data_IF_939789522929
#
_entry.id   IF_939789522929
#
_cell.length_a   1.000
_cell.length_b   1.000
_cell.length_c   1.000
_cell.angle_alpha   90.00
_cell.angle_beta   90.00
_cell.angle_gamma   90.00
#
_symmetry.space_group_name_H-M   'P 1'
#
loop_
_entity.id
_entity.type
_entity.pdbx_description
1 polymer ?
#
# COMPACT_ATOMS: atom_id res chain seq x y z
N UNK A 1 28.18 -4.53 18.91
CA UNK A 1 29.63 -4.04 19.46
C UNK A 1 29.81 -3.59 20.72
N UNK A 2 30.91 -3.96 21.65
CA UNK A 2 30.79 -3.20 22.89
C UNK A 2 30.78 -1.23 22.82
N UNK A 3 31.17 -0.74 21.76
CA UNK A 3 30.89 0.24 21.05
C UNK A 3 29.84 0.81 21.05
N UNK A 4 29.49 2.13 22.04
CA UNK A 4 28.27 2.60 21.62
C UNK A 4 28.31 3.65 20.32
N UNK A 5 27.01 3.33 19.94
CA UNK A 5 26.47 4.02 18.21
C UNK A 5 27.33 2.94 17.26
N UNK A 6 27.88 2.26 17.76
CA UNK A 6 28.67 1.32 16.76
C UNK A 6 27.63 0.17 16.54
N UNK A 7 26.95 -0.33 15.51
CA UNK A 7 25.89 -1.70 15.02
C UNK A 7 27.03 -1.99 13.58
N UNK A 8 26.80 -3.58 13.90
CA UNK A 8 27.20 -4.72 12.70
C UNK A 8 26.00 -5.22 12.64
N UNK A 9 25.85 -5.20 10.86
CA UNK A 9 24.88 -5.71 10.48
C UNK A 9 25.38 -7.27 9.28
N UNK A 10 24.55 -8.20 9.03
CA UNK A 10 24.87 -8.93 7.79
C UNK A 10 25.83 -10.15 8.10
N UNK A 11 26.70 -10.53 7.53
CA UNK A 11 27.45 -11.48 7.56
C UNK A 11 28.98 -11.05 8.02
N UNK A 12 29.27 -10.28 8.45
CA UNK A 12 29.71 -9.35 10.10
C UNK A 12 29.52 -10.16 11.01
N UNK A 13 28.22 -10.45 11.55
CA UNK A 13 28.01 -10.72 12.85
C UNK A 13 28.21 -12.32 13.04
N UNK A 14 28.61 -12.81 14.11
CA UNK A 14 28.84 -14.37 14.40
C UNK A 14 27.17 -14.63 14.66
N UNK A 15 26.77 -15.89 13.46
CA UNK A 15 25.68 -16.63 13.24
C UNK A 15 25.59 -17.63 12.65
N UNK A 16 24.62 -18.73 12.60
CA UNK A 16 24.62 -19.84 11.81
C UNK A 16 24.39 -20.24 10.96
N UNK A 17 23.43 -18.88 10.48
CA UNK A 17 22.79 -18.80 9.16
C UNK A 17 23.10 -17.89 9.00
N UNK A 18 23.78 -17.86 7.42
CA UNK A 18 24.19 -16.87 6.60
C UNK A 18 23.49 -16.79 5.41
N UNK A 19 22.10 -15.94 4.86
CA UNK A 19 21.35 -15.76 4.26
C UNK A 19 20.94 -14.80 3.69
N UNK A 20 20.55 -14.09 2.52
CA UNK A 20 20.56 -12.67 2.18
C UNK A 20 18.81 -12.12 3.49
N UNK A 21 18.13 -13.14 3.49
CA UNK A 21 17.31 -12.91 4.46
C UNK A 21 17.53 -12.37 6.03
N UNK A 22 18.63 -13.08 6.29
CA UNK A 22 19.20 -12.49 7.47
C UNK A 22 19.97 -11.78 7.86
N UNK A 23 20.73 -11.14 6.60
CA UNK A 23 21.40 -9.93 6.40
C UNK A 23 20.46 -8.92 6.44
N UNK A 24 19.22 -9.01 6.00
CA UNK A 24 18.42 -7.69 5.79
C UNK A 24 17.76 -7.39 7.18
N UNK A 25 17.09 -8.46 8.10
CA UNK A 25 16.73 -8.56 9.27
C UNK A 25 17.92 -7.87 10.20
N UNK A 26 19.37 -8.44 9.95
CA UNK A 26 20.34 -8.16 11.02
C UNK A 26 20.28 -6.67 10.37
N UNK A 27 20.00 -5.98 9.48
CA UNK A 27 20.40 -4.27 8.44
C UNK A 27 19.05 -3.49 9.47
N UNK A 28 18.13 -3.96 9.39
CA UNK A 28 16.11 -3.40 9.68
C UNK A 28 16.63 -3.41 11.45
N UNK A 29 17.48 -4.43 12.17
CA UNK A 29 17.42 -4.58 13.53
C UNK A 29 18.56 -2.80 14.07
N UNK A 30 19.67 -2.51 13.20
CA UNK A 30 20.76 -2.29 13.61
C UNK A 30 20.53 -0.82 13.01
N UNK A 31 19.27 -0.61 11.96
CA UNK A 31 18.92 0.67 11.91
C UNK A 31 18.18 1.64 13.04
N UNK A 32 17.00 0.19 13.50
CA UNK A 32 16.23 1.00 14.72
C UNK A 32 17.29 1.25 16.42
N UNK A 33 18.27 0.19 16.33
CA UNK A 33 18.92 0.39 17.19
C UNK A 33 19.65 2.28 17.29
N UNK A 34 20.02 2.21 15.84
CA UNK A 34 20.81 4.00 15.47
C UNK A 34 19.72 4.76 15.61
N UNK A 35 18.82 4.45 15.38
CA UNK A 35 17.74 5.73 15.64
C UNK A 35 17.75 6.22 16.82
N UNK A 36 17.10 4.84 17.75
CA UNK A 36 17.51 4.99 19.30
C UNK A 36 18.52 5.87 19.81
N UNK A 37 19.49 5.19 19.69
CA UNK A 37 20.94 5.96 19.83
C UNK A 37 20.86 7.16 19.86
N UNK A 38 20.74 7.64 18.54
CA UNK A 38 20.41 9.24 17.82
C UNK A 38 19.54 9.94 18.91
N UNK A 39 18.19 9.23 19.41
CA UNK A 39 17.30 9.75 20.08
C UNK A 39 17.92 9.81 21.40
N UNK A 40 18.43 9.07 22.15
CA UNK A 40 18.73 9.33 23.30
C UNK A 40 19.90 10.28 23.65
N UNK A 41 20.99 10.15 22.47
CA UNK A 41 22.12 11.46 22.54
C UNK A 41 21.41 12.78 22.28
N UNK A 42 20.46 12.56 21.07
CA UNK A 42 19.95 14.46 21.46
C UNK A 42 19.56 14.57 22.49
N UNK A 43 18.80 13.99 23.74
CA UNK A 43 18.15 14.37 24.84
C UNK A 43 19.00 14.61 25.54
N UNK A 44 19.69 13.77 25.44
CA UNK A 44 21.48 13.92 26.53
C UNK A 44 21.95 15.30 26.14
N UNK A 45 22.47 15.40 24.62
CA UNK A 45 23.41 16.63 24.54
C UNK A 45 21.90 18.37 24.54
N UNK A 46 20.69 17.73 24.63
CA UNK A 46 19.99 19.14 24.90
C UNK A 46 19.74 19.89 23.40
N UNK A 47 19.83 18.86 22.65
CA UNK A 47 19.77 18.93 21.10
C UNK A 47 18.29 18.79 20.77
N UNK A 48 17.38 19.85 20.54
CA UNK A 48 16.30 20.36 20.11
C UNK A 48 16.28 20.04 18.82
N UNK A 49 15.31 18.94 18.02
CA UNK A 49 15.21 18.59 16.46
C UNK A 49 14.30 19.80 16.27
N UNK A 50 15.36 21.17 15.92
CA UNK A 50 14.67 22.35 14.73
C UNK A 50 14.17 21.38 13.75
N UNK A 51 12.99 20.76 13.92
CA UNK A 51 12.05 20.79 12.46
C UNK A 51 11.86 21.77 12.15
N UNK A 52 12.40 22.10 11.33
CA UNK A 52 12.56 22.79 10.15
C UNK A 52 11.75 22.49 9.21
N UNK A 53 10.58 23.21 10.10
CA UNK A 53 8.80 23.44 8.85
C UNK A 53 9.38 24.16 7.90
N UNK A 54 9.85 23.35 6.76
CA UNK A 54 9.86 24.28 5.58
C UNK A 54 8.13 25.30 5.47
N UNK A 55 8.60 26.58 5.96
CA UNK A 55 7.19 27.34 5.70
C UNK A 55 6.89 26.99 4.39
N UNK A 56 5.94 26.95 4.25
CA UNK A 56 5.05 26.81 2.82
C UNK A 56 4.90 27.77 2.07
N UNK A 57 5.79 27.66 0.64
CA UNK A 57 6.31 28.75 -0.17
C UNK A 57 5.07 29.50 -0.12
N UNK A 58 4.53 30.71 0.43
CA UNK A 58 3.54 31.66 -0.04
C UNK A 58 3.41 31.73 -1.45
N UNK A 59 2.78 30.75 -2.22
CA UNK A 59 2.13 31.19 -3.63
C UNK A 59 1.44 31.65 -3.71
N UNK A 60 1.58 32.72 -3.52
CA UNK A 60 0.65 33.99 -3.98
C UNK A 60 -0.26 33.94 -5.41
N UNK A 61 -0.61 32.67 -5.54
CA UNK A 61 -1.66 32.55 -6.68
C UNK A 61 -2.80 31.86 -6.45
N UNK A 62 -3.74 32.34 -6.43
CA UNK A 62 -5.51 32.33 -6.40
C UNK A 62 -5.60 31.85 -7.67
N UNK A 63 -5.49 30.86 -8.71
CA UNK A 63 -5.80 30.06 -9.54
C UNK A 63 -5.95 28.26 -9.23
N UNK A 64 -7.07 28.27 -9.48
CA UNK A 64 -7.56 26.59 -9.38
C UNK A 64 -7.22 25.86 -10.47
N UNK A 65 -5.92 25.45 -10.50
CA UNK A 65 -5.24 25.04 -11.71
C UNK A 65 -4.47 24.14 -11.01
N UNK A 66 -5.00 22.69 -10.44
CA UNK A 66 -4.38 21.54 -10.63
C UNK A 66 -3.42 20.93 -11.40
N UNK A 67 -2.49 21.82 -11.84
CA UNK A 67 -1.90 21.61 -13.20
C UNK A 67 -0.69 20.50 -12.61
N UNK A 68 -0.98 20.02 -13.33
CA UNK A 68 0.17 18.67 -13.19
C UNK A 68 1.84 19.32 -13.35
N UNK A 69 2.07 19.56 -12.09
CA UNK A 69 3.72 19.56 -11.80
C UNK A 69 3.89 18.39 -11.13
N UNK A 70 4.92 17.26 -12.05
CA UNK A 70 5.73 15.86 -11.63
C UNK A 70 6.15 16.40 -10.46
N UNK A 71 5.98 16.07 -9.01
CA UNK A 71 6.04 15.84 -8.31
C UNK A 71 6.96 14.68 -7.52
N UNK A 72 8.43 13.92 -7.63
CA UNK A 72 9.11 13.04 -7.40
C UNK A 72 8.06 12.46 -6.05
N UNK A 73 7.80 11.50 -5.84
CA UNK A 73 7.12 10.65 -4.59
C UNK A 73 8.53 10.56 -3.82
N UNK A 74 8.86 11.19 -2.18
CA UNK A 74 9.41 10.83 -0.82
C UNK A 74 9.18 9.46 -0.66
N UNK A 75 8.64 8.62 -1.49
CA UNK A 75 8.31 7.27 -0.84
C UNK A 75 9.39 6.45 -2.09
N UNK A 76 9.73 6.82 -2.93
CA UNK A 76 10.56 6.49 -3.95
C UNK A 76 11.84 6.72 -3.79
N UNK A 77 13.04 5.69 -3.65
CA UNK A 77 14.30 6.08 -3.83
C UNK A 77 14.73 6.28 -5.86
N UNK A 78 15.59 6.86 -6.24
CA UNK A 78 15.95 6.09 -7.29
C UNK A 78 16.63 5.17 -7.46
N UNK A 79 16.78 3.45 -6.48
CA UNK A 79 17.08 2.70 -7.11
C UNK A 79 15.71 2.29 -7.09
N UNK A 80 14.85 2.18 -6.21
CA UNK A 80 13.43 1.73 -6.20
C UNK A 80 12.72 2.01 -7.39
N UNK A 81 12.63 3.30 -7.91
CA UNK A 81 12.18 3.82 -9.57
C UNK A 81 12.73 2.78 -10.81
N UNK A 82 13.55 2.60 -10.80
CA UNK A 82 14.78 1.52 -11.54
C UNK A 82 13.83 0.41 -11.74
N UNK A 83 14.15 0.08 -10.29
CA UNK A 83 13.13 -1.52 -10.01
C UNK A 83 12.06 -1.69 -10.88
N UNK A 84 11.12 -0.46 -10.00
CA UNK A 84 9.60 -0.81 -10.28
C UNK A 84 9.16 -0.45 -12.00
N UNK A 85 10.03 0.35 -13.12
CA UNK A 85 10.38 0.12 -14.17
C UNK A 85 10.12 -0.83 -14.85
N UNK A 86 11.34 -1.76 -14.35
CA UNK A 86 11.19 -2.84 -14.90
C UNK A 86 10.62 -4.07 -14.65
N UNK A 87 8.94 -3.49 -13.76
CA UNK A 87 8.16 -4.21 -13.52
C UNK A 87 6.84 -3.88 -14.34
N UNK A 88 6.98 -2.44 -14.57
CA UNK A 88 5.79 -1.97 -14.89
C UNK A 88 6.29 -1.89 -16.50
N UNK A 89 7.80 -1.88 -17.27
CA UNK A 89 7.23 -2.44 -18.73
C UNK A 89 6.94 -3.60 -19.15
N UNK A 90 6.78 -4.63 -18.20
CA UNK A 90 6.23 -6.22 -18.24
C UNK A 90 4.68 -6.34 -18.71
N UNK A 91 3.86 -4.99 -18.03
CA UNK A 91 2.56 -4.65 -18.43
C UNK A 91 1.94 -5.26 -19.71
N UNK A 92 1.08 -5.81 -19.88
CA UNK A 92 0.85 -6.26 -21.65
C UNK A 92 -0.59 -5.33 -21.83
N UNK A 93 -1.38 -5.12 -20.60
CA UNK A 93 -2.41 -4.17 -21.08
C UNK A 93 -2.72 -2.99 -19.88
N UNK A 94 -3.25 -2.09 -20.10
CA UNK A 94 -3.57 -1.02 -20.07
C UNK A 94 -4.05 -0.73 -18.51
N UNK A 95 -3.48 -0.29 -17.31
CA UNK A 95 -4.22 0.02 -16.10
C UNK A 95 -4.21 1.46 -15.56
N UNK A 96 -5.47 1.92 -15.18
CA UNK A 96 -5.32 3.39 -14.55
C UNK A 96 -5.76 3.31 -13.17
N UNK A 97 -4.89 3.84 -12.32
CA UNK A 97 -4.62 4.34 -10.67
C UNK A 97 -6.09 5.47 -10.97
N UNK A 98 -6.97 5.65 -10.43
CA UNK A 98 -7.96 6.60 -9.74
C UNK A 98 -7.53 6.64 -8.01
N UNK A 99 -7.61 8.19 -7.75
CA UNK A 99 -7.55 8.80 -6.68
C UNK A 99 -8.80 9.84 -6.47
N UNK A 100 -8.96 9.78 -5.20
CA UNK A 100 -10.08 10.24 -4.68
C UNK A 100 -9.54 11.09 -3.36
N UNK A 101 -8.96 12.18 -3.32
CA UNK A 101 -8.19 12.96 -2.42
C UNK A 101 -8.80 14.19 -1.07
N UNK A 102 -8.82 13.90 -0.22
CA UNK A 102 -9.32 14.57 0.70
C UNK A 102 -8.23 16.03 1.08
N UNK A 103 -8.30 17.24 0.60
CA UNK A 103 -7.19 18.15 0.77
C UNK A 103 -7.31 19.08 2.48
N UNK A 104 -8.27 18.04 3.10
CA UNK A 104 -7.94 18.62 4.83
C UNK A 104 -7.20 17.22 5.04
N UNK A 105 -6.61 16.17 4.91
CA UNK A 105 -6.00 15.07 5.20
C UNK A 105 -4.29 14.94 4.50
N UNK A 106 -3.18 15.62 5.02
CA UNK A 106 -2.04 15.56 4.86
C UNK A 106 -1.85 14.39 3.80
N UNK A 107 -2.08 13.14 3.74
CA UNK A 107 -1.91 12.22 3.47
C UNK A 107 -2.23 11.85 1.94
N UNK A 108 -2.97 12.72 1.56
CA UNK A 108 -3.42 12.95 0.28
C UNK A 108 -2.61 13.38 -0.79
N UNK A 109 -1.64 14.41 -0.28
CA UNK A 109 -1.01 15.00 -1.46
C UNK A 109 0.48 13.85 -1.35
N UNK A 110 0.54 12.82 -0.41
CA UNK A 110 1.75 11.69 -0.31
C UNK A 110 1.18 10.48 -1.39
N UNK A 111 -0.19 10.49 -1.01
CA UNK A 111 -0.95 9.46 -2.01
C UNK A 111 -0.88 9.91 -3.61
N UNK A 112 -1.12 10.97 -3.78
CA UNK A 112 -1.26 11.62 -4.94
C UNK A 112 0.42 11.67 -5.91
N UNK A 113 1.49 12.26 -4.83
CA UNK A 113 2.77 12.08 -5.31
C UNK A 113 3.47 10.78 -5.41
N UNK A 114 2.70 9.98 -4.89
CA UNK A 114 3.02 8.26 -5.19
C UNK A 114 2.63 7.83 -6.49
N UNK A 115 1.08 8.08 -6.56
CA UNK A 115 0.46 7.48 -8.11
C UNK A 115 0.77 8.58 -9.31
N UNK A 116 1.36 9.89 -9.08
CA UNK A 116 1.89 10.51 -10.29
C UNK A 116 3.40 10.07 -10.78
N UNK A 117 4.26 9.48 -9.45
CA UNK A 117 5.41 8.87 -9.76
C UNK A 117 5.40 7.83 -10.42
N UNK A 118 4.89 7.04 -9.43
CA UNK A 118 4.61 5.42 -10.33
C UNK A 118 3.69 5.69 -11.83
N UNK A 119 3.18 6.38 -12.27
CA UNK A 119 2.34 6.54 -13.57
C UNK A 119 3.29 7.38 -14.70
N UNK A 120 4.23 8.12 -14.19
CA UNK A 120 5.29 8.05 -14.98
C UNK A 120 6.44 7.48 -15.51
N UNK A 121 6.07 6.17 -14.31
CA UNK A 121 7.27 4.97 -14.37
C UNK A 121 7.04 4.39 -15.19
N UNK A 122 5.73 3.72 -15.85
CA UNK A 122 5.53 3.09 -16.84
C UNK A 122 4.16 3.16 -18.09
N UNK A 123 4.37 3.25 -19.14
CA UNK A 123 3.17 3.30 -20.39
C UNK A 123 2.77 3.33 -20.54
N UNK A 124 1.86 2.25 -19.74
CA UNK A 124 0.93 1.34 -19.51
C UNK A 124 0.09 1.84 -18.11
N UNK A 125 0.79 2.69 -17.57
CA UNK A 125 -0.03 2.93 -16.60
C UNK A 125 -0.53 4.30 -16.18
N UNK A 126 -2.01 4.11 -16.52
CA UNK A 126 -2.28 6.10 -16.55
C UNK A 126 -2.91 6.24 -15.04
N UNK A 127 -3.16 7.65 -14.40
CA UNK A 127 -3.36 8.11 -13.51
C UNK A 127 -4.57 9.30 -13.63
N UNK A 128 -5.63 8.88 -12.72
CA UNK A 128 -6.78 10.23 -12.60
C UNK A 128 -6.97 10.89 -10.89
N UNK A 129 -7.11 11.65 -10.61
CA UNK A 129 -6.61 12.57 -9.37
C UNK A 129 -8.09 13.12 -9.23
N UNK A 130 -8.49 13.19 -8.40
CA UNK A 130 -9.74 13.59 -8.44
C UNK A 130 -10.04 14.61 -6.36
N UNK A 131 -10.63 15.78 -6.62
CA UNK A 131 -10.65 16.12 -5.43
C UNK A 131 -12.24 15.21 -4.46
N UNK A 132 -12.45 15.09 -3.42
CA UNK A 132 -13.81 14.43 -2.88
C UNK A 132 -14.77 15.21 -3.36
N UNK A 133 -15.63 14.74 -3.38
CA UNK A 133 -16.70 15.59 -4.65
C UNK A 133 -16.96 15.95 -5.68
N UNK A 134 -15.51 15.34 -6.58
CA UNK A 134 -15.67 16.48 -7.65
C UNK A 134 -16.17 15.61 -9.07
N UNK A 135 -15.61 14.08 -8.79
CA UNK A 135 -16.42 13.29 -9.81
C UNK A 135 -17.12 11.66 -8.99
N UNK A 136 -18.54 12.49 -8.45
CA UNK A 136 -19.67 11.49 -7.80
C UNK A 136 -19.45 10.38 -8.74
N UNK A 137 -19.80 10.11 -9.91
CA UNK A 137 -19.93 9.01 -10.63
C UNK A 137 -19.15 8.07 -10.50
N UNK A 138 -17.55 8.68 -10.48
CA UNK A 138 -16.12 7.78 -9.82
C UNK A 138 -16.22 7.37 -8.69
N UNK A 139 -16.96 7.62 -7.91
CA UNK A 139 -16.91 7.46 -6.35
C UNK A 139 -17.60 6.33 -6.27
N UNK A 140 -18.62 6.36 -6.79
CA UNK A 140 -20.32 5.90 -6.91
C UNK A 140 -19.35 4.85 -7.06
N UNK A 141 -18.96 4.59 -8.75
CA UNK A 141 -18.23 3.67 -9.15
C UNK A 141 -17.32 2.50 -8.69
N UNK A 142 -16.23 3.13 -7.65
CA UNK A 142 -15.50 2.42 -6.72
C UNK A 142 -15.30 2.18 -5.43
N UNK A 143 -16.85 2.79 -5.07
CA UNK A 143 -18.04 3.11 -3.96
C UNK A 143 -16.69 3.53 -2.79
N UNK A 144 -16.11 4.62 -3.22
CA UNK A 144 -15.50 5.67 -2.07
C UNK A 144 -16.11 5.82 -0.94
N UNK A 145 -15.83 5.43 0.05
CA UNK A 145 -16.15 5.79 1.84
C UNK A 145 -15.24 6.13 2.62
N UNK A 146 -14.10 6.10 2.53
CA UNK A 146 -12.91 6.27 2.99
C UNK A 146 -11.87 7.17 2.14
N UNK A 147 -11.27 7.85 2.90
CA UNK A 147 -10.60 9.08 1.81
C UNK A 147 -8.80 9.54 3.06
N UNK A 148 -7.90 9.81 1.91
CA UNK A 148 -7.61 9.04 0.69
C UNK A 148 -7.89 7.83 0.60
N UNK A 149 -7.68 7.71 -0.97
CA UNK A 149 -8.54 6.37 -1.64
C UNK A 149 -7.82 6.06 -3.50
N UNK A 150 -6.87 4.83 -3.32
CA UNK A 150 -6.51 4.61 -4.72
C UNK A 150 -7.51 3.34 -5.18
N UNK A 151 -7.75 3.47 -6.30
CA UNK A 151 -8.59 2.26 -6.66
C UNK A 151 -7.95 2.01 -8.39
N UNK A 152 -8.06 0.71 -8.73
CA UNK A 152 -7.69 0.34 -10.08
C UNK A 152 -8.54 0.09 -10.93
N UNK A 153 -8.90 0.56 -12.02
CA UNK A 153 -9.78 0.62 -13.18
C UNK A 153 -8.57 -0.55 -14.36
N UNK A 154 -9.27 -1.39 -14.73
CA UNK A 154 -9.02 -2.01 -16.20
C UNK A 154 -8.42 -1.96 -17.49
N UNK A 155 -8.02 -1.92 -18.17
CA UNK A 155 -8.17 -1.61 -19.59
C UNK A 155 -9.41 -1.07 -20.97
N UNK A 156 -10.89 -1.81 -19.67
CA UNK A 156 -11.72 -1.04 -20.68
C UNK A 156 -12.53 -0.04 -19.24
N UNK A 157 -11.28 0.12 -18.62
CA UNK A 157 -12.02 1.32 -17.25
C UNK A 157 -13.32 0.82 -16.13
N UNK A 158 -13.01 -0.47 -16.21
CA UNK A 158 -13.95 -1.11 -15.41
C UNK A 158 -13.45 -1.25 -13.80
N UNK A 159 -14.29 -1.30 -13.31
CA UNK A 159 -13.66 -1.20 -11.58
C UNK A 159 -13.19 -2.66 -10.94
N UNK A 160 -11.96 -2.91 -10.73
CA UNK A 160 -11.73 -4.71 -10.32
C UNK A 160 -11.82 -4.79 -9.33
N UNK A 161 -12.22 -4.36 -8.18
CA UNK A 161 -12.76 -4.65 -6.68
C UNK A 161 -11.55 -4.00 -5.91
N UNK A 162 -10.46 -3.82 -6.74
CA UNK A 162 -9.25 -3.47 -5.91
C UNK A 162 -9.17 -1.68 -5.27
N UNK A 163 -9.13 -1.71 -4.16
CA UNK A 163 -8.49 -0.11 -3.37
C UNK A 163 -7.78 -0.28 -1.85
N UNK A 164 -7.41 0.83 -1.87
CA UNK A 164 -6.11 1.24 -0.97
C UNK A 164 -6.79 2.13 -0.18
N UNK A 165 -7.12 2.46 1.19
CA UNK A 165 -7.65 3.48 1.63
C UNK A 165 -6.40 3.63 2.49
N UNK A 166 -5.86 5.06 2.21
CA UNK A 166 -4.48 5.52 3.00
C UNK A 166 -3.36 5.47 1.68
N UNK A 167 -1.90 5.19 2.01
CA UNK A 167 -1.07 5.84 1.00
C UNK A 167 -0.51 4.41 1.36
N UNK A 168 -0.15 3.29 0.05
CA UNK A 168 0.19 2.17 0.33
C UNK A 168 1.50 2.28 0.24
N UNK A 169 2.39 2.84 1.34
CA UNK A 169 3.83 2.83 1.15
C UNK A 169 3.99 1.58 2.20
N UNK A 170 5.59 2.01 2.89
CA UNK A 170 6.10 1.03 3.42
C UNK A 170 6.64 -0.67 2.69
N UNK A 171 5.46 -1.31 3.63
CA UNK A 171 5.87 -2.88 3.20
C UNK A 171 4.53 -3.35 2.12
N UNK A 172 3.50 -2.01 2.14
CA UNK A 172 2.06 -1.81 0.90
C UNK A 172 2.54 -1.28 -0.19
N UNK A 173 3.85 -0.99 -0.30
CA UNK A 173 4.18 -0.54 -1.72
C UNK A 173 4.21 -1.75 -2.70
N UNK A 174 4.78 -2.52 -2.12
CA UNK A 174 4.61 -4.14 -3.05
C UNK A 174 3.16 -4.65 -3.19
N UNK A 175 2.61 -4.55 -2.42
CA UNK A 175 1.34 -5.17 -2.81
C UNK A 175 0.55 -4.15 -4.06
N UNK A 176 0.90 -2.76 -3.99
CA UNK A 176 -0.03 -1.67 -4.66
C UNK A 176 0.46 -2.14 -6.24
N UNK A 177 2.13 -2.24 -5.75
CA UNK A 177 2.33 -2.92 -7.22
C UNK A 177 2.17 -4.14 -8.06
N UNK A 178 1.99 -4.82 -7.03
CA UNK A 178 1.80 -6.83 -7.64
C UNK A 178 -0.04 -6.33 -7.36
N UNK A 179 -0.90 -5.40 -7.04
CA UNK A 179 -2.14 -4.97 -7.64
C UNK A 179 -1.90 -4.62 -9.37
N UNK A 180 -1.22 -3.79 -8.78
CA UNK A 180 -1.44 -3.28 -10.48
C UNK A 180 -0.68 -4.55 -11.66
N UNK A 181 -0.23 -4.84 -11.96
CA UNK A 181 0.81 -6.20 -12.08
C UNK A 181 -0.27 -7.20 -12.62
N UNK A 182 -0.29 -7.54 -11.44
CA UNK A 182 -1.78 -9.11 -11.64
C UNK A 182 -3.05 -8.12 -12.22
N UNK A 183 -3.62 -7.44 -12.31
CA UNK A 183 -4.78 -6.45 -13.13
C UNK A 183 -4.11 -6.17 -14.84
N UNK A 184 -3.00 -5.92 -15.07
CA UNK A 184 -2.65 -5.33 -16.42
C UNK A 184 -2.06 -6.28 -17.06
N UNK A 185 -1.79 -7.33 -16.47
CA UNK A 185 -1.20 -9.09 -17.27
C UNK A 185 0.91 -8.37 -16.69
N UNK A 186 1.38 -9.82 -16.83
CA UNK A 186 0.68 -10.92 -16.81
C UNK A 186 0.80 -11.69 -15.80
N UNK A 187 0.11 -10.63 -14.38
CA UNK A 187 0.10 -11.30 -13.42
C UNK A 187 0.98 -12.97 -12.41
N UNK A 188 0.67 -12.92 -11.42
CA UNK A 188 1.40 -13.62 -10.77
C UNK A 188 0.34 -15.02 -11.04
N UNK A 189 1.29 -16.35 -10.47
CA UNK A 189 0.74 -17.59 -11.08
C UNK A 189 -0.59 -17.62 -9.52
N UNK A 190 -1.41 -18.26 -10.62
CA UNK A 190 -2.84 -19.01 -8.98
C UNK A 190 -3.01 -20.51 -9.85
N UNK A 191 -3.00 -20.91 -8.68
CA UNK A 191 -3.49 -22.57 -9.41
C UNK A 191 -4.73 -22.71 -9.78
N UNK A 192 -5.39 -23.63 -10.82
CA UNK A 192 -6.67 -23.36 -11.35
C UNK A 192 -7.68 -24.12 -11.12
N UNK A 193 -7.48 -24.64 -9.42
CA UNK A 193 -8.12 -25.35 -8.52
C UNK A 193 -8.51 -24.18 -7.94
N UNK A 194 -7.66 -22.86 -7.41
CA UNK A 194 -7.95 -22.11 -6.69
C UNK A 194 -8.79 -20.67 -7.16
N UNK A 195 -8.37 -20.86 -8.76
CA UNK A 195 -9.41 -20.04 -10.14
C UNK A 195 -10.27 -20.95 -10.58
N UNK A 196 -10.88 -21.97 -10.53
CA UNK A 196 -11.98 -22.06 -10.20
C UNK A 196 -13.16 -22.22 -8.94
N UNK A 197 -12.52 -22.15 -7.53
CA UNK A 197 -13.30 -21.81 -6.41
C UNK A 197 -13.61 -20.35 -6.57
N UNK A 198 -12.78 -19.66 -6.74
CA UNK A 198 -12.90 -18.20 -7.03
C UNK A 198 -14.06 -17.69 -7.54
N UNK A 199 -14.17 -18.51 -9.17
CA UNK A 199 -15.18 -18.10 -10.16
C UNK A 199 -17.00 -18.57 -9.61
N UNK A 200 -16.98 -19.69 -8.87
CA UNK A 200 -17.89 -19.98 -8.29
C UNK A 200 -18.56 -19.23 -7.30
N UNK A 201 -18.19 -17.81 -6.33
CA UNK A 201 -18.56 -16.96 -6.02
C UNK A 201 -19.39 -16.52 -6.66
N UNK A 202 -20.68 -16.38 -6.05
CA UNK A 202 -21.52 -15.85 -6.99
C UNK A 202 -22.31 -14.87 -6.24
N UNK A 203 -22.02 -14.74 -4.97
CA UNK A 203 -22.70 -13.52 -3.85
C UNK A 203 -21.46 -12.75 -3.80
N UNK A 204 -21.97 -10.93 -3.42
CA UNK A 204 -21.38 -10.11 -3.20
C UNK A 204 -20.32 -10.30 -2.20
N UNK A 205 -19.07 -10.00 -2.10
CA UNK A 205 -18.26 -10.24 -1.11
C UNK A 205 -17.04 -8.73 -0.92
N UNK A 206 -17.29 -8.85 0.27
CA UNK A 206 -15.92 -7.40 0.09
C UNK A 206 -15.03 -7.84 1.51
N UNK A 207 -13.77 -8.44 1.36
CA UNK A 207 -12.76 -8.03 2.07
C UNK A 207 -12.03 -7.16 2.31
N UNK A 208 -12.08 -6.90 3.71
CA UNK A 208 -11.03 -5.36 4.25
C UNK A 208 -10.03 -6.41 4.79
N UNK A 209 -8.84 -5.71 4.53
CA UNK A 209 -8.05 -6.67 5.25
C UNK A 209 -7.43 -5.36 5.92
N UNK A 210 -7.31 -4.40 6.89
CA UNK A 210 -6.78 -3.87 8.18
C UNK A 210 -4.87 -4.36 7.78
N UNK A 211 -3.95 -3.27 8.11
CA UNK A 211 -2.55 -3.30 7.87
C UNK A 211 -2.17 -2.32 8.78
N UNK A 212 -0.68 -2.45 9.23
CA UNK A 212 0.47 -1.48 9.44
C UNK A 212 1.19 -1.32 8.59
N UNK A 213 1.75 -0.25 7.63
CA UNK A 213 2.91 -0.14 6.82
C UNK A 213 4.20 -0.64 7.39
N UNK A 214 3.87 -1.05 8.59
CA UNK A 214 5.48 -1.90 9.51
C UNK A 214 5.27 -3.07 9.05
N UNK A 215 4.17 -3.87 9.23
CA UNK A 215 3.95 -4.90 9.51
C UNK A 215 4.29 -5.98 8.25
N UNK A 216 5.16 -7.10 8.29
CA UNK A 216 6.01 -7.63 7.37
C UNK A 216 4.67 -8.51 7.03
N UNK A 217 3.88 -9.14 7.33
CA UNK A 217 2.73 -10.64 7.08
C UNK A 217 2.02 -9.50 6.00
N UNK A 218 1.36 -8.23 6.12
CA UNK A 218 -0.12 -7.46 5.90
C UNK A 218 0.48 -7.87 4.37
N UNK A 219 1.78 -7.42 3.82
CA UNK A 219 1.47 -7.26 2.23
C UNK A 219 0.80 -8.89 1.28
N UNK A 220 1.55 -9.82 2.15
CA UNK A 220 0.98 -11.11 1.16
C UNK A 220 -0.86 -11.28 1.33
N UNK A 221 -1.29 -10.86 2.13
CA UNK A 221 -2.67 -10.77 2.73
C UNK A 221 -3.36 -10.27 2.00
N UNK A 222 -2.86 -8.69 1.45
CA UNK A 222 -3.20 -7.78 0.70
C UNK A 222 -3.36 -8.51 -0.55
N UNK A 223 -2.37 -8.69 -1.27
CA UNK A 223 -2.22 -9.33 -2.28
C UNK A 223 -3.20 -10.31 -2.93
N UNK A 224 -2.79 -11.65 -1.71
CA UNK A 224 -4.09 -12.59 -2.00
C UNK A 224 -5.15 -12.59 -1.87
N UNK A 225 -5.91 -11.27 -1.12
CA UNK A 225 -7.22 -11.05 -1.13
C UNK A 225 -7.98 -10.09 -2.49
N UNK A 226 -6.66 -9.27 -2.88
CA UNK A 226 -6.46 -8.57 -4.49
C UNK A 226 -6.43 -9.43 -5.49
N UNK A 227 -5.78 -10.53 -5.48
CA UNK A 227 -5.82 -11.26 -6.88
C UNK A 227 -7.29 -12.08 -6.62
N UNK A 228 -7.74 -12.26 -5.43
CA UNK A 228 -8.85 -12.81 -5.34
C UNK A 228 -10.06 -12.02 -5.96
N UNK A 229 -10.26 -10.86 -5.75
CA UNK A 229 -11.24 -9.74 -6.34
C UNK A 229 -10.82 -9.47 -8.07
N UNK A 230 -10.09 -9.21 -8.42
CA UNK A 230 -9.16 -9.38 -9.76
C UNK A 230 -9.86 -10.50 -10.38
N UNK A 231 -10.16 -11.62 -10.18
CA UNK A 231 -10.35 -12.87 -10.96
C UNK A 231 -12.26 -13.26 -10.60
N UNK A 232 -12.86 -12.24 -10.06
CA UNK A 232 -14.17 -12.25 -9.30
C UNK A 232 -14.85 -10.59 -9.66
N UNK A 233 -15.60 -10.14 -10.34
CA UNK A 233 -16.12 -9.00 -10.30
C UNK A 233 -17.22 -8.89 -9.02
N UNK A 234 -17.67 -10.08 -8.65
CA UNK A 234 -18.77 -9.91 -7.52
C UNK A 234 -17.89 -9.78 -6.13
N UNK A 235 -16.32 -9.65 -6.12
CA UNK A 235 -15.59 -10.02 -4.67
C UNK A 235 -14.68 -8.36 -4.96
N UNK A 236 -14.70 -7.60 -3.67
CA UNK A 236 -13.97 -6.77 -3.30
C UNK A 236 -12.73 -6.65 -2.18
N UNK A 237 -11.91 -6.03 -2.73
CA UNK A 237 -10.70 -6.48 -1.34
C UNK A 237 -10.15 -5.04 -1.74
N UNK A 238 -9.95 -4.41 -0.14
CA UNK A 238 -9.59 -3.15 0.59
C UNK A 238 -8.94 -3.32 1.18
N UNK A 239 -7.54 -2.78 0.97
CA UNK A 239 -6.31 -2.26 2.07
C UNK A 239 -7.03 -1.70 2.91
N UNK A 240 -6.28 -1.38 4.19
CA UNK A 240 -6.61 0.20 5.06
C UNK A 240 -5.93 0.01 6.33
N UNK A 241 -5.09 1.21 5.82
CA UNK A 241 -4.40 1.51 6.88
C UNK A 241 -4.69 2.02 8.29
N UNK A 242 -4.99 1.16 9.41
CA UNK A 242 -5.54 1.54 10.43
C UNK A 242 -4.50 2.59 11.10
N UNK A 243 -3.63 2.87 10.93
CA UNK A 243 -3.18 4.12 11.73
C UNK A 243 -3.94 5.12 10.80
N UNK A 244 -4.38 5.35 10.01
CA UNK A 244 -5.16 6.68 9.19
C UNK A 244 -6.36 6.56 9.25
N UNK A 245 -7.11 5.37 9.78
CA UNK A 245 -8.51 4.82 9.62
C UNK A 245 -8.88 3.91 11.28
N UNK A 246 -8.69 4.67 12.27
CA UNK A 246 -8.70 4.28 13.55
C UNK A 246 -10.12 4.33 14.06
N UNK A 247 -11.50 4.67 13.54
CA UNK A 247 -12.58 4.26 13.30
C UNK A 247 -12.63 2.99 12.84
N UNK A 248 -11.80 2.35 12.01
CA UNK A 248 -12.22 0.41 11.50
C UNK A 248 -11.49 -0.44 12.49
N UNK A 249 -10.33 0.34 12.99
CA UNK A 249 -9.96 -0.45 14.10
C UNK A 249 -10.89 -0.68 15.44
N UNK A 250 -11.44 0.47 15.63
CA UNK A 250 -12.05 0.69 16.70
C UNK A 250 -13.86 0.31 16.54
N UNK A 251 -14.27 -0.07 15.62
CA UNK A 251 -15.24 -0.49 15.25
C UNK A 251 -15.36 -2.25 14.99
N UNK A 252 -14.41 -2.81 14.52
CA UNK A 252 -14.55 -3.95 14.94
C UNK A 252 -13.26 -4.42 15.49
N UNK A 253 -12.80 -4.01 16.35
CA UNK A 253 -11.69 -4.19 17.39
C UNK A 253 -10.75 -5.16 16.96
N UNK A 254 -9.83 -4.40 16.12
CA UNK A 254 -8.70 -5.24 15.62
C UNK A 254 -7.67 -5.07 16.46
N UNK A 255 -6.91 -6.07 17.07
CA UNK A 255 -6.28 -6.12 18.15
C UNK A 255 -4.51 -6.44 17.27
N UNK A 256 -4.87 -7.16 16.27
CA UNK A 256 -3.56 -7.49 15.84
C UNK A 256 -3.40 -7.16 14.35
N UNK A 257 -2.62 -6.85 13.31
CA UNK A 257 -2.54 -7.01 11.88
C UNK A 257 -1.33 -7.98 11.41
N UNK A 258 -1.83 -8.59 9.90
CA UNK A 258 -3.41 -8.24 9.08
C UNK A 258 -4.52 -8.85 9.98
N UNK A 259 -5.39 -8.39 9.73
CA UNK A 259 -6.63 -8.62 10.13
C UNK A 259 -7.41 -8.30 8.71
N UNK A 260 -8.41 -9.70 8.92
CA UNK A 260 -9.29 -9.80 7.33
C UNK A 260 -10.73 -9.60 7.91
N UNK A 261 -11.81 -8.43 7.53
CA UNK A 261 -12.96 -8.70 7.79
C UNK A 261 -13.77 -8.73 6.44
N UNK A 262 -14.61 -9.79 6.90
CA UNK A 262 -15.40 -9.78 5.62
C UNK A 262 -17.10 -9.60 5.71
N UNK A 263 -17.09 -9.16 4.61
CA UNK A 263 -18.91 -8.38 4.47
C UNK A 263 -19.03 -7.62 5.92
N UNK A 264 -18.49 -6.86 6.47
CA UNK A 264 -18.45 -5.76 7.84
C UNK A 264 -19.09 -6.87 9.39
N UNK A 265 -18.76 -8.18 8.80
CA UNK A 265 -19.56 -9.47 9.90
C UNK A 265 -18.38 -10.19 10.39
N UNK A 266 -17.60 -10.85 9.90
CA UNK A 266 -16.96 -11.49 10.63
C UNK A 266 -14.87 -11.29 10.72
N UNK A 267 -14.10 -11.62 11.44
CA UNK A 267 -12.93 -10.94 11.74
C UNK A 267 -11.88 -11.84 11.78
N UNK A 268 -10.80 -11.88 11.06
CA UNK A 268 -9.85 -12.88 10.69
C UNK A 268 -8.47 -12.31 11.18
N UNK A 269 -7.73 -13.01 12.28
CA UNK A 269 -6.34 -12.49 12.14
C UNK A 269 -5.09 -13.39 11.82
N UNK A 270 -3.90 -12.59 11.74
CA UNK A 270 -3.18 -13.23 10.76
C UNK A 270 -2.87 -13.95 9.66
N UNK A 271 -1.64 -13.70 9.00
CA UNK A 271 -1.31 -14.09 7.90
C UNK A 271 -2.10 -15.56 7.29
N UNK A 272 -2.84 -15.04 6.35
CA UNK A 272 -3.47 -16.24 5.31
C UNK A 272 -3.03 -16.53 3.94
N UNK A 273 -2.97 -17.58 3.75
CA UNK A 273 -2.97 -17.69 1.97
C UNK A 273 -4.13 -17.61 1.20
N UNK A 274 -3.99 -17.34 0.08
CA UNK A 274 -5.11 -17.20 -1.23
C UNK A 274 -6.18 -18.52 -0.82
N UNK A 275 -6.05 -19.69 -0.40
CA UNK A 275 -6.61 -20.92 -0.39
C UNK A 275 -8.02 -20.61 0.91
N UNK A 276 -7.23 -20.40 1.95
CA UNK A 276 -7.32 -19.65 3.69
C UNK A 276 -8.17 -18.88 3.41
N UNK A 277 -7.63 -17.77 2.43
CA UNK A 277 -8.84 -16.61 2.36
C UNK A 277 -10.25 -17.08 1.26
N UNK A 278 -10.26 -17.76 0.43
CA UNK A 278 -11.10 -18.59 -0.25
C UNK A 278 -11.63 -19.22 0.63
N UNK A 279 -11.40 -20.26 1.15
CA UNK A 279 -12.36 -20.83 2.34
C UNK A 279 -13.20 -19.99 3.48
N UNK A 280 -12.37 -18.64 3.77
CA UNK A 280 -12.87 -17.89 4.54
C UNK A 280 -14.01 -17.58 3.91
N UNK A 281 -14.39 -16.83 2.66
CA UNK A 281 -15.20 -16.08 1.83
C UNK A 281 -16.70 -16.80 1.39
N UNK A 282 -16.30 -18.67 1.52
CA UNK A 282 -17.29 -19.28 1.16
C UNK A 282 -18.13 -19.64 1.61
N UNK A 283 -17.47 -19.51 3.07
CA UNK A 283 -18.24 -19.89 4.92
C UNK A 283 -18.67 -18.36 4.99
#
# INVERSE_FOLDING_TARGET
TKIKGVYVAGDLRPKQLRQIVTAVSDGAIAATMAERYVIELKERLGIKDEYVSKKPIENNNSNSDLGMVSRKSSLLTDGLRTQLKGVLERLEKEVTIVSIVDESNPKSIELRDLIMDISELGNKVNAEIYAKGENIKLENKIKADKYPVAALLDHNNNYSGVKFHGVPGGHELNSFILAIYNLSGPGQQISEESLSKIKEIEKGVNIKVCVSLSCHLCPDVVVSSQRIAIENKNIEAEMIDISNFKEIKDKFKVMSVPAIIVNDEKIYFGAKKIDEIIDIIKN
#
